data_IF_554067801031
#
_entry.id   IF_554067801031
#
_cell.length_a   1.000
_cell.length_b   1.000
_cell.length_c   1.000
_cell.angle_alpha   90.00
_cell.angle_beta   90.00
_cell.angle_gamma   90.00
#
_symmetry.space_group_name_H-M   'P 1'
#
loop_
_entity.id
_entity.type
_entity.pdbx_description
1 polymer ?
#
# COMPACT_ATOMS: atom_id res chain seq x y z
N UNK A 1 5.98 14.34 -25.51
CA UNK A 1 6.70 13.49 -24.49
C UNK A 1 5.62 12.66 -23.57
N UNK A 2 5.68 11.26 -23.16
CA UNK A 2 4.76 10.66 -22.31
C UNK A 2 6.03 10.94 -21.03
N UNK A 3 5.51 11.07 -20.23
CA UNK A 3 5.99 11.44 -18.72
C UNK A 3 6.92 9.49 -18.92
N UNK A 4 7.71 9.62 -17.69
CA UNK A 4 8.33 8.09 -17.61
C UNK A 4 7.41 7.29 -16.72
N UNK A 5 7.43 6.01 -17.29
CA UNK A 5 6.66 4.92 -16.88
C UNK A 5 6.17 5.02 -15.09
N UNK A 6 7.66 4.84 -14.70
CA UNK A 6 7.33 5.12 -13.15
C UNK A 6 7.99 6.63 -12.19
N UNK A 7 7.33 7.71 -13.18
CA UNK A 7 7.51 9.05 -12.65
C UNK A 7 6.51 8.91 -10.91
N UNK A 8 5.56 8.48 -10.94
CA UNK A 8 4.92 8.55 -9.57
C UNK A 8 5.68 7.82 -8.29
N UNK A 9 6.21 6.72 -8.74
CA UNK A 9 6.84 5.85 -7.93
C UNK A 9 8.16 6.53 -7.51
N UNK A 10 9.15 6.88 -8.34
CA UNK A 10 10.28 8.02 -8.51
C UNK A 10 9.85 8.91 -7.21
N UNK A 11 8.86 9.97 -7.31
CA UNK A 11 8.23 10.80 -6.31
C UNK A 11 8.34 10.60 -5.18
N UNK A 12 7.45 9.07 -5.04
CA UNK A 12 7.50 8.49 -3.71
C UNK A 12 9.00 7.95 -2.95
N UNK A 13 9.71 7.67 -3.57
CA UNK A 13 11.25 6.90 -3.31
C UNK A 13 11.73 8.24 -2.95
N UNK A 14 11.77 9.07 -3.36
CA UNK A 14 12.46 10.79 -3.24
C UNK A 14 11.78 10.51 -1.81
N UNK A 15 10.46 10.94 -1.25
CA UNK A 15 9.63 11.46 -0.37
C UNK A 15 10.60 10.34 0.45
N UNK A 16 10.66 8.67 0.45
CA UNK A 16 11.29 7.53 1.24
C UNK A 16 12.50 7.97 1.38
N UNK A 17 13.26 8.42 0.70
CA UNK A 17 14.92 9.13 0.91
C UNK A 17 15.49 9.93 1.70
N UNK A 18 14.04 11.07 1.98
CA UNK A 18 14.09 11.90 3.15
C UNK A 18 14.22 11.18 4.41
N UNK A 19 13.25 10.23 4.75
CA UNK A 19 13.18 9.39 5.56
C UNK A 19 14.24 8.64 6.38
N UNK A 20 14.82 8.07 5.62
CA UNK A 20 15.67 6.74 5.86
C UNK A 20 16.94 6.59 4.57
N UNK A 21 18.32 6.15 5.38
CA UNK A 21 19.78 6.70 4.49
C UNK A 21 19.14 5.26 3.17
N UNK A 22 18.21 3.76 3.52
CA UNK A 22 18.17 3.10 3.13
C UNK A 22 16.73 2.44 2.45
N UNK A 23 16.48 3.71 1.83
CA UNK A 23 15.05 3.57 1.45
C UNK A 23 14.67 2.22 0.64
N UNK A 24 14.94 2.11 -0.50
CA UNK A 24 15.36 0.76 -1.15
C UNK A 24 14.81 -0.21 -0.29
N UNK A 25 15.02 -0.47 1.04
CA UNK A 25 14.81 -1.54 2.08
C UNK A 25 13.33 -1.84 1.83
N UNK A 26 12.45 -0.41 1.73
CA UNK A 26 10.39 -0.36 1.54
C UNK A 26 10.36 -0.56 -0.32
N UNK A 27 11.22 -1.36 -0.96
CA UNK A 27 10.56 -1.10 -1.93
C UNK A 27 10.97 -2.77 -2.99
N UNK A 28 9.94 -3.64 -3.48
CA UNK A 28 9.84 -4.63 -4.20
C UNK A 28 10.49 -4.09 -5.47
N UNK A 29 10.86 -5.15 -6.42
CA UNK A 29 10.72 -5.37 -7.91
C UNK A 29 9.69 -6.75 -8.32
N UNK A 30 9.23 -6.82 -9.05
CA UNK A 30 8.93 -8.06 -9.67
C UNK A 30 10.03 -8.76 -10.57
N UNK A 31 10.26 -9.86 -10.23
CA UNK A 31 10.24 -10.86 -10.89
C UNK A 31 9.70 -11.99 -11.37
N UNK A 32 9.52 -11.74 -12.83
CA UNK A 32 8.62 -12.38 -13.94
C UNK A 32 9.36 -13.82 -14.12
N UNK A 33 10.30 -14.10 -13.63
CA UNK A 33 11.21 -15.39 -13.64
C UNK A 33 10.46 -16.53 -12.44
N UNK A 34 10.17 -15.88 -11.67
CA UNK A 34 9.82 -16.79 -10.45
C UNK A 34 8.30 -16.04 -10.14
N UNK A 35 7.61 -15.25 -10.75
CA UNK A 35 6.30 -14.57 -10.56
C UNK A 35 5.71 -13.84 -9.67
N UNK A 36 6.46 -13.02 -8.81
CA UNK A 36 6.54 -13.02 -7.35
C UNK A 36 7.33 -11.51 -6.91
N UNK A 37 6.94 -10.84 -6.44
CA UNK A 37 7.63 -9.80 -5.46
C UNK A 37 8.83 -10.13 -4.61
N UNK A 38 10.16 -9.39 -5.10
CA UNK A 38 11.44 -9.64 -4.48
C UNK A 38 11.85 -8.31 -3.86
N UNK A 39 12.73 -8.22 -2.28
CA UNK A 39 13.41 -7.46 -2.04
C UNK A 39 14.61 -6.68 -2.68
N UNK A 40 14.39 -5.23 -2.88
CA UNK A 40 15.71 -4.47 -3.53
C UNK A 40 16.35 -4.25 -2.60
N UNK A 41 17.94 -4.76 -2.78
CA UNK A 41 18.90 -4.27 -2.16
C UNK A 41 19.67 -3.55 -2.55
N UNK A 42 19.61 -2.49 -3.61
CA UNK A 42 19.81 -1.45 -4.17
C UNK A 42 19.32 -0.53 -4.96
N UNK A 43 19.42 0.87 -5.07
CA UNK A 43 18.84 1.85 -5.36
C UNK A 43 18.12 1.44 -6.81
N UNK A 44 16.66 1.56 -7.18
CA UNK A 44 16.21 1.18 -8.30
C UNK A 44 16.74 2.40 -9.22
N UNK A 45 16.96 1.77 -10.73
CA UNK A 45 17.63 1.98 -11.67
C UNK A 45 16.48 2.45 -12.23
N UNK A 46 15.09 2.24 -12.21
CA UNK A 46 13.63 2.68 -12.88
C UNK A 46 13.45 2.17 -14.46
N UNK A 47 14.56 1.11 -14.57
CA UNK A 47 14.21 0.45 -15.53
C UNK A 47 12.63 0.46 -16.43
N UNK A 48 12.26 0.68 -17.27
CA UNK A 48 10.93 0.79 -17.66
C UNK A 48 10.48 -0.63 -17.93
N UNK A 49 10.89 -1.53 -17.98
CA UNK A 49 10.26 -2.65 -18.38
C UNK A 49 10.68 -3.74 -16.88
N UNK A 50 10.74 -3.47 -16.33
CA UNK A 50 10.76 -3.65 -14.92
C UNK A 50 9.53 -3.19 -14.33
N UNK A 51 8.57 -3.85 -13.17
CA UNK A 51 7.72 -3.34 -12.39
C UNK A 51 8.30 -3.24 -10.90
N UNK A 52 8.43 -2.08 -10.28
CA UNK A 52 8.17 -1.97 -8.76
C UNK A 52 6.98 -1.70 -7.87
N UNK A 53 7.46 -1.34 -6.54
CA UNK A 53 6.53 -1.19 -5.92
C UNK A 53 7.26 -1.01 -4.50
N UNK A 54 6.48 -0.05 -3.98
CA UNK A 54 6.66 0.22 -2.34
C UNK A 54 5.97 -1.22 -1.27
N UNK A 55 6.30 -1.33 -0.59
CA UNK A 55 6.39 -2.10 0.40
C UNK A 55 5.34 -1.84 1.06
N UNK A 56 4.12 -2.21 1.53
CA UNK A 56 3.34 -2.23 2.29
C UNK A 56 3.52 -2.25 3.69
N UNK A 57 3.36 -0.99 4.33
CA UNK A 57 4.05 -1.03 5.81
C UNK A 57 2.93 -1.60 6.85
N UNK A 58 3.50 -2.54 7.94
CA UNK A 58 2.62 -3.60 8.26
C UNK A 58 2.51 -3.24 10.11
N UNK A 59 0.82 -3.41 10.09
CA UNK A 59 0.66 -3.23 12.18
C UNK A 59 0.59 -4.72 12.67
N UNK A 60 1.35 -4.58 13.59
CA UNK A 60 1.52 -6.15 14.45
C UNK A 60 0.78 -5.96 15.69
N UNK A 61 -0.17 -6.89 15.91
CA UNK A 61 -0.60 -6.98 17.43
C UNK A 61 -1.03 -7.97 17.69
N UNK A 62 0.23 -8.33 18.62
CA UNK A 62 0.38 -9.85 19.27
C UNK A 62 1.01 -10.78 17.78
N UNK A 63 0.58 -11.55 17.95
CA UNK A 63 0.77 -12.63 16.74
C UNK A 63 0.15 -12.04 15.35
N UNK A 64 -0.74 -11.16 15.28
CA UNK A 64 -1.45 -10.86 14.11
C UNK A 64 -0.66 -9.54 13.73
N UNK A 65 -0.44 -9.67 11.74
CA UNK A 65 0.29 -8.92 11.45
C UNK A 65 -0.66 -8.50 10.04
N UNK A 66 -1.13 -7.34 9.82
CA UNK A 66 -1.87 -6.94 8.66
C UNK A 66 -1.32 -5.21 7.87
N UNK A 67 -1.76 -5.11 6.50
CA UNK A 67 -1.02 -3.82 5.75
C UNK A 67 -2.00 -2.87 6.54
N UNK A 68 -0.64 -1.63 6.57
CA UNK A 68 -1.24 -0.47 7.43
C UNK A 68 -2.15 -0.09 6.04
N UNK A 69 -3.26 0.88 6.63
CA UNK A 69 -4.06 1.57 6.23
C UNK A 69 -3.60 2.36 5.57
N UNK A 70 -3.78 3.44 4.27
CA UNK A 70 -2.92 4.64 3.88
C UNK A 70 -3.78 6.11 4.57
N UNK A 71 -2.72 7.07 4.66
CA UNK A 71 -3.36 8.26 5.93
C UNK A 71 -2.97 9.57 5.45
N UNK A 72 -3.09 8.92 4.04
CA UNK A 72 -2.94 10.57 3.36
C UNK A 72 -4.01 10.52 2.10
N UNK A 73 -4.69 11.39 1.64
CA UNK A 73 -6.20 11.78 1.16
C UNK A 73 -5.58 11.13 -0.60
N UNK A 74 -6.24 10.66 -1.47
CA UNK A 74 -6.47 10.25 -2.54
C UNK A 74 -6.21 11.20 -3.67
N UNK A 75 -6.16 11.12 -5.26
CA UNK A 75 -6.10 11.81 -6.08
C UNK A 75 -7.85 11.98 -6.30
N UNK A 76 -8.63 12.85 -6.64
CA UNK A 76 -9.87 12.20 -7.09
C UNK A 76 -9.60 11.75 -8.21
N UNK A 77 -10.82 10.49 -8.63
CA UNK A 77 -11.14 9.33 -9.25
C UNK A 77 -9.87 8.36 -8.97
N UNK A 78 -9.30 8.52 -8.38
CA UNK A 78 -8.38 6.98 -7.54
C UNK A 78 -9.07 6.04 -6.83
N UNK A 79 -9.25 4.95 -7.61
CA UNK A 79 -9.75 3.90 -6.84
C UNK A 79 -8.81 3.30 -5.81
N UNK A 80 -9.74 3.08 -4.81
CA UNK A 80 -9.45 2.32 -3.25
C UNK A 80 -10.42 1.18 -2.77
N UNK A 81 -10.00 0.72 -1.81
CA UNK A 81 -10.96 -0.69 -1.29
C UNK A 81 -10.91 -0.47 0.38
N UNK A 82 -12.19 -0.78 0.96
CA UNK A 82 -12.40 -0.36 2.53
C UNK A 82 -12.59 -1.61 2.98
N UNK A 83 -11.75 -1.81 3.79
CA UNK A 83 -11.86 -2.79 5.26
C UNK A 83 -12.91 -2.86 5.83
N UNK A 84 -13.85 -3.69 5.99
CA UNK A 84 -15.10 -3.66 6.84
C UNK A 84 -15.79 -4.92 6.48
N UNK A 85 -16.99 -5.34 7.44
CA UNK A 85 -17.61 -6.26 7.35
C UNK A 85 -17.62 -6.64 5.72
N UNK A 86 -17.99 -5.85 4.98
CA UNK A 86 -17.23 -6.31 3.51
C UNK A 86 -16.65 -5.56 2.91
N UNK A 87 -15.47 -6.46 1.76
CA UNK A 87 -14.60 -5.37 1.36
C UNK A 87 -15.51 -4.49 0.57
N UNK A 88 -15.32 -3.39 0.04
CA UNK A 88 -15.60 -2.58 -1.29
C UNK A 88 -14.97 -1.75 -2.03
N UNK A 89 -14.91 -1.97 -3.45
CA UNK A 89 -13.95 -0.71 -4.15
C UNK A 89 -15.35 0.70 -4.04
N UNK A 90 -14.22 1.30 -4.39
CA UNK A 90 -14.40 2.71 -4.67
C UNK A 90 -13.91 3.33 -5.27
N UNK A 91 -14.24 4.95 -5.71
CA UNK A 91 -13.61 5.66 -6.45
C UNK A 91 -13.46 7.05 -5.47
N UNK A 92 -12.48 7.65 -5.00
CA UNK A 92 -11.61 8.71 -4.64
C UNK A 92 -12.90 10.66 -5.09
N UNK A 93 -14.00 10.32 -4.46
CA UNK A 93 -14.53 11.34 -4.69
C UNK A 93 -14.26 13.07 -3.98
N UNK A 94 -13.30 12.78 -2.79
CA UNK A 94 -13.61 14.32 -1.81
C UNK A 94 -14.20 14.76 -1.22
N UNK A 95 -15.09 13.50 -0.92
CA UNK A 95 -16.77 13.40 0.11
C UNK A 95 -16.22 13.37 1.55
N UNK A 96 -17.18 13.65 2.36
CA UNK A 96 -17.08 13.37 3.68
C UNK A 96 -16.92 12.45 4.34
N UNK A 97 -17.54 11.24 4.16
CA UNK A 97 -17.61 10.02 3.76
C UNK A 97 -16.49 9.21 3.54
N UNK A 98 -15.58 9.49 3.07
CA UNK A 98 -14.31 8.81 2.56
C UNK A 98 -13.39 9.41 3.37
N UNK A 99 -13.26 10.80 3.82
CA UNK A 99 -12.44 11.65 4.46
C UNK A 99 -12.58 10.48 6.24
N UNK A 100 -13.89 10.46 6.54
CA UNK A 100 -14.32 9.79 8.24
C UNK A 100 -13.02 7.88 7.55
N UNK A 101 -13.40 7.75 6.53
CA UNK A 101 -13.19 6.02 6.67
C UNK A 101 -11.45 6.16 6.67
N UNK A 102 -10.65 7.15 5.98
CA UNK A 102 -9.58 7.54 6.00
C UNK A 102 -8.85 7.88 7.30
N UNK A 103 -9.49 8.88 8.10
CA UNK A 103 -9.38 8.68 9.36
C UNK A 103 -9.19 7.62 10.14
N UNK A 104 -10.56 7.06 10.32
CA UNK A 104 -10.89 5.41 11.34
C UNK A 104 -9.93 4.57 10.28
N UNK A 105 -8.88 4.79 8.93
CA UNK A 105 -7.58 3.64 8.97
C UNK A 105 -8.71 2.77 7.99
N UNK A 106 -9.22 2.74 7.59
CA UNK A 106 -10.01 1.73 7.19
C UNK A 106 -9.82 1.57 5.14
N UNK A 107 -8.90 2.55 4.71
CA UNK A 107 -8.60 2.38 3.22
C UNK A 107 -7.67 1.86 2.46
N UNK A 108 -7.64 1.11 1.66
CA UNK A 108 -6.05 0.48 1.38
C UNK A 108 -6.30 0.17 -0.31
N UNK A 109 -4.99 0.44 -0.99
CA UNK A 109 -5.09 0.67 -2.36
C UNK A 109 -5.01 -0.48 -2.96
N UNK A 110 -4.98 -2.13 -2.18
CA UNK A 110 -5.57 -3.25 -3.13
C UNK A 110 -6.13 -3.98 -2.24
N UNK A 111 -7.08 -4.61 -3.02
CA UNK A 111 -8.32 -5.50 -2.36
C UNK A 111 -8.06 -6.62 -1.20
N UNK A 112 -6.57 -7.22 -1.45
CA UNK A 112 -5.78 -7.75 -0.57
C UNK A 112 -5.29 -7.46 0.55
N UNK A 113 -4.83 -6.37 0.40
CA UNK A 113 -5.04 -5.71 1.53
C UNK A 113 -5.60 -5.52 2.50
N UNK A 114 -7.05 -4.29 2.24
CA UNK A 114 -8.15 -4.65 2.80
C UNK A 114 -8.87 -5.82 3.10
N UNK A 115 -8.57 -7.50 2.76
CA UNK A 115 -8.87 -8.17 3.17
C UNK A 115 -8.06 -8.82 4.35
N UNK A 116 -6.80 -8.80 4.20
CA UNK A 116 -5.82 -9.38 5.30
C UNK A 116 -6.17 -8.07 6.89
N UNK A 117 -6.70 -6.80 6.38
CA UNK A 117 -7.11 -6.03 7.61
C UNK A 117 -8.56 -6.69 8.03
N UNK A 118 -9.67 -6.77 7.26
CA UNK A 118 -10.84 -7.39 7.91
C UNK A 118 -10.30 -8.61 8.56
N UNK A 119 -9.60 -9.45 7.89
CA UNK A 119 -9.34 -10.69 8.72
C UNK A 119 -8.47 -10.79 9.93
N UNK A 120 -7.59 -9.48 9.93
CA UNK A 120 -7.17 -9.10 11.16
C UNK A 120 -7.91 -9.03 12.43
N UNK A 121 -9.19 -8.02 12.26
CA UNK A 121 -10.19 -7.08 12.60
C UNK A 121 -11.05 -8.38 13.48
N UNK A 122 -11.15 -9.35 13.04
CA UNK A 122 -12.30 -10.77 13.04
C UNK A 122 -11.70 -11.34 14.12
N UNK A 123 -10.37 -11.61 13.60
CA UNK A 123 -9.91 -12.65 14.79
C UNK A 123 -9.23 -11.56 16.18
N UNK A 124 -9.46 -10.52 16.00
CA UNK A 124 -9.76 -9.54 17.30
C UNK A 124 -9.92 -9.54 17.94
N UNK A 125 -11.73 -9.14 17.70
CA UNK A 125 -12.68 -9.06 18.39
C UNK A 125 -13.05 -10.33 18.60
N UNK A 126 -12.35 -11.71 18.27
CA UNK A 126 -12.59 -13.28 19.07
C UNK A 126 -11.32 -13.32 20.25
N UNK A 127 -10.76 -12.19 20.26
CA UNK A 127 -9.45 -12.41 21.61
C UNK A 127 -8.13 -13.44 20.80
N UNK A 128 -8.13 -13.62 19.04
CA UNK A 128 -7.03 -14.39 18.68
C UNK A 128 -5.63 -13.60 18.31
N UNK A 129 -5.16 -12.73 19.29
CA UNK A 129 -4.07 -11.91 18.51
C UNK A 129 -2.95 -12.12 19.70
#
# INVERSE_FOLDING_TARGET
MAAHVHAELMLQYAQDAFKTDKPWLLWEMYDDANELWEDIFHHPNWNPEFKYRRKLEMITIGKISFPKPIDYELKAGQEYWVAGPSIFQRFWGDHNLEKEKLEYGFIHLTEDAAEQHRDALIKINRGEF
#
